data_IF_563722456375
#
_entry.id   IF_563722456375
#
_cell.length_a   1.000
_cell.length_b   1.000
_cell.length_c   1.000
_cell.angle_alpha   90.00
_cell.angle_beta   90.00
_cell.angle_gamma   90.00
#
_symmetry.space_group_name_H-M   'P 1'
#
loop_
_entity.id
_entity.type
_entity.pdbx_description
1 polymer ?
#
# COMPACT_ATOMS: atom_id res chain seq x y z
N UNK A 1 8.40 -5.31 0.51
CA UNK A 1 8.57 -5.04 2.04
C UNK A 1 8.36 -3.66 2.17
N UNK A 2 7.77 -3.60 3.53
CA UNK A 2 6.58 -2.85 3.69
C UNK A 2 6.33 -1.15 3.74
N UNK A 3 5.25 -0.80 3.53
CA UNK A 3 5.51 0.86 3.77
C UNK A 3 4.60 0.87 4.97
N UNK A 4 5.00 1.90 5.68
CA UNK A 4 5.00 2.17 7.07
C UNK A 4 3.84 4.49 6.59
N UNK A 5 3.00 4.06 7.34
CA UNK A 5 2.30 5.30 7.42
C UNK A 5 1.72 5.87 8.25
N UNK A 6 3.19 6.67 8.68
CA UNK A 6 2.87 7.82 10.09
C UNK A 6 1.41 8.43 9.67
N UNK A 7 0.58 8.48 10.83
CA UNK A 7 -0.65 9.57 10.73
C UNK A 7 -1.25 10.20 11.68
N UNK A 8 -1.21 11.91 12.28
CA UNK A 8 -1.11 12.24 13.01
C UNK A 8 -1.63 13.63 13.54
N UNK A 9 -2.23 14.26 14.26
CA UNK A 9 -2.57 16.02 14.56
C UNK A 9 -1.25 16.47 13.57
N UNK A 10 -1.82 17.84 13.30
CA UNK A 10 -0.38 18.97 13.17
C UNK A 10 0.28 19.10 14.16
N UNK A 11 2.16 19.36 14.57
CA UNK A 11 2.87 19.08 15.67
C UNK A 11 2.53 18.11 16.27
N UNK A 12 2.13 16.87 16.18
CA UNK A 12 2.11 15.88 17.20
C UNK A 12 3.26 14.69 17.75
N UNK A 13 4.20 15.53 16.94
CA UNK A 13 5.69 14.72 17.40
C UNK A 13 5.96 13.48 16.32
N UNK A 14 5.40 13.45 15.22
CA UNK A 14 4.94 11.91 13.90
C UNK A 14 6.69 12.61 13.30
N UNK A 15 7.51 13.18 13.49
CA UNK A 15 8.36 13.26 12.73
C UNK A 15 9.90 13.10 13.92
N UNK A 16 9.44 13.04 15.20
CA UNK A 16 10.13 12.43 16.63
C UNK A 16 9.72 11.12 16.41
N UNK A 17 8.76 10.57 16.31
CA UNK A 17 8.29 9.06 16.54
C UNK A 17 8.89 8.24 15.33
N UNK A 18 8.89 8.72 14.56
CA UNK A 18 9.21 8.51 12.47
C UNK A 18 10.86 8.28 12.50
N UNK A 19 11.66 9.20 13.53
CA UNK A 19 12.84 9.11 13.38
C UNK A 19 13.14 8.03 14.63
N UNK A 20 12.88 8.01 15.80
CA UNK A 20 12.84 6.97 16.56
C UNK A 20 12.79 5.50 16.38
N UNK A 21 11.31 5.52 15.28
CA UNK A 21 11.70 4.04 14.12
C UNK A 21 12.08 3.55 13.46
N UNK A 22 12.32 5.20 12.97
CA UNK A 22 14.02 4.50 11.57
C UNK A 22 15.36 4.15 12.26
N UNK A 23 15.29 4.97 13.38
CA UNK A 23 16.61 4.23 14.25
C UNK A 23 16.48 3.12 14.88
N UNK A 24 15.84 2.35 15.16
CA UNK A 24 15.03 1.22 15.70
C UNK A 24 14.81 0.23 14.63
N UNK A 25 14.75 0.25 13.21
CA UNK A 25 15.08 -0.65 12.27
C UNK A 25 16.14 -0.39 11.62
N UNK A 26 16.96 0.08 11.40
CA UNK A 26 18.16 0.86 11.44
C UNK A 26 19.10 -0.28 12.02
N UNK A 27 18.59 -0.72 13.36
CA UNK A 27 19.19 -1.68 13.94
C UNK A 27 19.35 -2.70 13.56
N UNK A 28 17.68 -3.03 13.68
CA UNK A 28 17.44 -4.25 13.18
C UNK A 28 17.04 -4.85 12.04
N UNK A 29 17.79 -4.11 11.04
CA UNK A 29 18.01 -4.63 9.64
C UNK A 29 19.52 -5.03 9.23
N UNK A 30 20.42 -4.60 10.28
CA UNK A 30 21.85 -4.91 9.62
C UNK A 30 22.31 -6.18 9.16
N UNK A 31 21.58 -7.33 9.86
CA UNK A 31 21.30 -8.81 9.72
C UNK A 31 20.57 -9.10 8.46
N UNK A 32 19.71 -8.20 8.04
CA UNK A 32 18.34 -8.63 7.17
C UNK A 32 19.14 -8.16 5.61
N UNK A 33 18.12 -8.31 3.95
CA UNK A 33 18.63 -7.75 3.00
C UNK A 33 17.62 -5.97 2.65
N UNK A 34 17.42 -5.97 4.01
CA UNK A 34 16.45 -4.32 3.83
C UNK A 34 17.26 -3.05 3.44
N UNK A 35 16.45 -2.49 2.34
CA UNK A 35 16.84 -0.99 2.84
C UNK A 35 15.92 -0.39 3.02
N UNK A 36 15.90 1.06 4.10
CA UNK A 36 15.07 1.85 4.48
C UNK A 36 15.19 3.01 4.31
N UNK A 37 13.97 3.57 4.34
CA UNK A 37 13.76 4.87 3.26
C UNK A 37 12.62 5.55 4.72
N UNK A 38 13.35 6.94 4.66
CA UNK A 38 12.28 7.82 5.33
C UNK A 38 12.33 9.27 4.22
N UNK A 39 10.31 8.98 4.61
CA UNK A 39 10.20 10.09 3.16
C UNK A 39 9.20 10.96 4.45
N UNK A 40 9.40 12.71 3.85
CA UNK A 40 8.21 13.76 4.51
C UNK A 40 8.12 14.72 3.85
N UNK A 41 7.41 15.40 4.12
CA UNK A 41 7.61 16.56 3.36
C UNK A 41 7.78 17.87 3.42
N UNK A 42 8.75 17.30 4.57
CA UNK A 42 10.45 18.36 4.81
C UNK A 42 11.51 17.50 4.22
N UNK A 43 11.77 16.33 3.63
CA UNK A 43 13.07 15.67 2.84
C UNK A 43 11.94 16.15 1.17
N UNK A 44 11.43 16.31 0.70
CA UNK A 44 10.74 16.69 -0.47
C UNK A 44 10.20 18.16 -0.47
N UNK A 45 11.00 19.33 0.48
CA UNK A 45 10.87 20.44 0.60
C UNK A 45 9.34 21.04 0.20
N UNK A 46 8.33 20.44 0.66
CA UNK A 46 7.10 20.84 0.45
C UNK A 46 6.76 21.49 1.90
N UNK A 47 6.40 22.95 1.80
CA UNK A 47 6.28 23.48 2.80
C UNK A 47 4.68 23.71 3.53
N UNK A 48 4.32 23.87 4.75
CA UNK A 48 2.85 23.13 5.32
C UNK A 48 2.09 24.20 4.55
N UNK A 49 2.16 25.48 4.22
CA UNK A 49 1.49 26.67 4.04
C UNK A 49 0.52 25.75 2.26
N UNK A 50 1.11 24.79 1.50
CA UNK A 50 0.58 23.95 0.86
C UNK A 50 -1.16 23.08 1.33
N UNK A 51 -1.24 23.24 2.94
CA UNK A 51 -2.13 22.56 3.45
C UNK A 51 -3.35 23.79 3.84
N UNK A 52 -2.94 24.91 3.57
CA UNK A 52 -3.52 26.62 3.43
C UNK A 52 -4.74 26.73 2.44
N UNK A 53 -6.22 26.62 3.09
CA UNK A 53 -6.79 26.51 2.25
C UNK A 53 -7.77 27.97 2.20
N UNK A 54 -7.10 28.74 3.08
CA UNK A 54 -7.57 30.28 3.08
C UNK A 54 -8.16 31.07 1.58
N UNK A 55 -9.29 31.38 1.30
CA UNK A 55 -9.33 31.75 -0.11
C UNK A 55 -8.02 33.37 -0.13
N UNK A 56 -7.25 34.13 0.70
CA UNK A 56 -6.83 35.10 0.18
C UNK A 56 -5.13 34.72 0.32
N UNK A 57 -5.05 33.49 0.26
CA UNK A 57 -3.50 32.81 0.37
C UNK A 57 -3.85 31.66 -0.83
N UNK A 58 -4.65 31.69 -1.16
CA UNK A 58 -4.81 31.10 -2.21
C UNK A 58 -4.49 31.67 -3.79
N UNK A 59 -2.89 31.36 -4.83
CA UNK A 59 -2.98 31.98 -5.98
C UNK A 59 -4.01 32.25 -6.79
N UNK A 60 -4.15 33.22 -7.71
CA UNK A 60 -5.69 33.89 -8.32
C UNK A 60 -5.68 33.03 -8.96
N UNK A 61 -5.27 32.15 -9.70
CA UNK A 61 -5.47 31.16 -10.58
C UNK A 61 -5.53 29.59 -10.28
N UNK A 62 -5.55 29.57 -9.14
CA UNK A 62 -5.72 27.94 -8.83
C UNK A 62 -7.11 27.42 -8.88
N UNK A 63 -7.03 26.26 -10.03
CA UNK A 63 -7.85 25.42 -10.67
C UNK A 63 -9.02 24.94 -9.28
N UNK A 64 -8.94 24.54 -7.83
CA UNK A 64 -9.15 24.96 -6.94
C UNK A 64 -8.37 24.75 -5.45
N UNK A 65 -9.18 25.36 -4.48
CA UNK A 65 -8.63 25.56 -3.21
C UNK A 65 -7.66 24.38 -2.92
N UNK A 66 -7.89 23.20 -3.25
CA UNK A 66 -7.40 22.24 -3.10
C UNK A 66 -6.00 21.79 -4.04
N UNK A 67 -5.77 22.54 -4.73
CA UNK A 67 -4.46 21.97 -5.91
C UNK A 67 -3.48 21.71 -5.19
N UNK A 68 -2.94 22.61 -4.27
CA UNK A 68 -1.61 22.42 -3.94
C UNK A 68 -1.02 21.43 -2.78
N UNK A 69 -2.47 21.23 -2.27
CA UNK A 69 -2.20 19.88 -1.20
C UNK A 69 -2.29 18.50 -2.12
N UNK A 70 -3.50 18.94 -3.41
CA UNK A 70 -3.49 17.56 -4.30
C UNK A 70 -2.31 17.24 -4.55
N UNK A 71 -1.54 18.29 -5.28
CA UNK A 71 -0.03 17.98 -5.90
C UNK A 71 1.15 17.45 -4.88
N UNK A 72 1.06 18.40 -3.54
CA UNK A 72 1.67 17.56 -2.35
C UNK A 72 1.71 16.37 -2.28
N UNK A 73 0.50 15.75 -2.79
CA UNK A 73 0.05 14.16 -2.42
C UNK A 73 0.68 13.57 -3.36
N UNK A 74 0.74 14.35 -4.85
CA UNK A 74 1.35 13.31 -5.84
C UNK A 74 2.61 13.27 -6.04
N UNK A 75 3.44 14.48 -5.21
CA UNK A 75 4.51 14.64 -5.06
C UNK A 75 5.35 13.19 -3.68
N UNK A 76 4.82 13.33 -3.04
CA UNK A 76 4.49 12.11 -1.81
C UNK A 76 4.39 11.04 -2.29
N UNK A 77 3.22 10.41 -3.43
CA UNK A 77 3.08 9.57 -3.91
C UNK A 77 4.43 9.02 -5.10
N UNK A 78 4.70 10.04 -5.79
CA UNK A 78 5.73 9.57 -6.66
C UNK A 78 6.86 9.22 -5.96
N UNK A 79 6.94 9.63 -4.61
CA UNK A 79 8.67 9.52 -3.96
C UNK A 79 8.94 8.02 -3.09
N UNK A 80 7.23 7.88 -2.55
CA UNK A 80 7.31 6.39 -2.02
C UNK A 80 7.07 5.24 -3.07
N UNK A 81 6.49 5.84 -4.28
CA UNK A 81 5.85 4.83 -5.15
C UNK A 81 7.59 4.23 -6.18
N UNK A 82 8.47 5.82 -6.42
CA UNK A 82 9.99 5.24 -6.76
C UNK A 82 11.09 4.18 -5.91
N UNK A 83 10.66 4.02 -4.52
CA UNK A 83 11.54 3.14 -3.32
C UNK A 83 10.59 1.99 -3.10
N UNK A 84 9.53 2.56 -3.15
CA UNK A 84 8.86 0.93 -2.04
C UNK A 84 9.15 -0.34 -3.64
N UNK A 85 8.90 -1.66 -2.59
CA UNK A 85 9.55 -2.87 -3.38
C UNK A 85 9.31 -3.85 -2.65
N UNK A 86 9.41 -4.79 -3.13
CA UNK A 86 9.73 -6.17 -2.33
C UNK A 86 10.59 -6.20 -1.44
N UNK A 87 12.45 -5.50 -1.31
CA UNK A 87 13.11 -5.33 -0.41
C UNK A 87 13.22 -3.99 0.23
N UNK A 88 12.72 -2.98 -0.13
CA UNK A 88 12.55 -1.91 0.82
C UNK A 88 11.63 -1.62 1.77
N UNK A 89 11.86 -1.22 2.87
CA UNK A 89 10.66 -0.33 4.44
C UNK A 89 11.00 0.61 3.70
N UNK A 90 9.75 1.80 3.82
CA UNK A 90 9.44 3.06 3.30
C UNK A 90 8.62 3.48 4.65
N UNK A 91 9.17 4.36 5.43
CA UNK A 91 8.37 5.51 6.57
C UNK A 91 8.15 6.62 5.88
N UNK A 92 6.54 6.57 5.86
CA UNK A 92 6.39 7.91 5.51
C UNK A 92 5.54 9.00 6.71
N UNK A 93 6.07 9.76 6.87
CA UNK A 93 6.24 10.88 8.06
C UNK A 93 5.49 11.81 7.23
N UNK A 94 4.53 12.12 7.30
CA UNK A 94 3.34 13.11 6.93
C UNK A 94 2.37 13.21 7.62
N UNK A 95 1.57 14.25 7.42
CA UNK A 95 0.18 14.04 8.13
C UNK A 95 -1.21 13.28 7.77
N UNK A 96 -1.12 12.70 6.92
CA UNK A 96 -1.78 11.32 6.05
C UNK A 96 -3.41 11.63 6.98
N UNK A 97 -3.78 12.19 6.73
CA UNK A 97 -5.08 13.04 7.95
C UNK A 97 -6.40 12.71 6.72
N UNK A 98 -6.14 12.45 5.44
CA UNK A 98 -7.38 12.10 5.00
C UNK A 98 -7.48 10.34 4.37
N UNK A 99 -8.84 9.90 5.41
CA UNK A 99 -8.79 8.48 4.60
C UNK A 99 -8.65 7.96 2.92
N UNK A 100 -9.07 8.81 2.52
CA UNK A 100 -8.99 8.73 0.38
C UNK A 100 -7.49 8.18 0.51
N UNK A 101 -6.55 9.29 0.97
CA UNK A 101 -5.43 9.02 0.60
C UNK A 101 -4.48 8.22 1.83
N UNK A 102 -4.79 7.50 2.87
CA UNK A 102 -4.61 6.41 2.69
C UNK A 102 -4.41 5.13 2.22
N UNK A 103 -5.93 5.13 1.77
CA UNK A 103 -6.37 3.54 0.69
C UNK A 103 -5.34 3.90 -0.48
N UNK A 104 -5.31 5.59 -0.86
CA UNK A 104 -4.38 5.18 -2.09
C UNK A 104 -2.93 4.14 -1.67
N UNK A 105 -2.17 5.10 -0.90
CA UNK A 105 -1.06 4.55 -0.43
C UNK A 105 -1.35 2.90 -0.04
N UNK A 106 -2.19 2.24 0.78
CA UNK A 106 -2.66 1.03 0.86
C UNK A 106 -2.52 0.60 -0.21
N UNK A 107 -3.53 0.80 -1.70
CA UNK A 107 -3.65 0.50 -3.08
C UNK A 107 -2.08 -0.01 -3.57
N UNK A 108 -1.07 1.04 -3.38
CA UNK A 108 0.23 1.09 -3.87
C UNK A 108 0.72 0.02 -3.29
N UNK A 109 1.00 -0.14 -1.98
CA UNK A 109 1.67 -1.35 -1.38
C UNK A 109 1.30 -2.59 -2.11
N UNK A 110 -0.41 -2.74 -1.84
CA UNK A 110 -1.03 -4.27 -2.41
C UNK A 110 -0.40 -4.00 -3.95
N UNK A 111 -0.17 -3.14 -4.74
CA UNK A 111 0.06 -3.74 -6.00
C UNK A 111 1.38 -4.06 -5.80
N UNK A 112 2.35 -3.66 -4.89
CA UNK A 112 3.86 -3.98 -5.36
C UNK A 112 4.04 -5.23 -4.56
N UNK A 113 2.63 -6.01 -4.30
CA UNK A 113 2.86 -6.93 -3.06
C UNK A 113 3.51 -7.07 -2.02
N UNK A 114 3.36 -5.93 -1.28
CA UNK A 114 4.17 -5.48 0.13
C UNK A 114 2.90 -5.21 0.98
N UNK A 115 2.94 -5.47 2.42
CA UNK A 115 2.07 -5.13 3.67
C UNK A 115 2.34 -3.50 3.73
N UNK A 116 1.46 -3.27 4.35
CA UNK A 116 1.45 -1.40 4.62
C UNK A 116 0.67 -1.51 6.21
N UNK A 117 0.94 -0.42 7.11
CA UNK A 117 0.53 -0.49 8.00
C UNK A 117 0.46 0.90 8.72
N UNK A 118 -0.43 0.99 9.65
CA UNK A 118 -0.78 2.86 10.19
C UNK A 118 -0.03 2.78 10.96
N UNK A 119 0.75 4.04 12.04
CA UNK A 119 0.88 4.07 12.77
C UNK A 119 0.64 5.60 13.57
N UNK A 120 0.12 5.85 14.18
CA UNK A 120 -0.94 7.07 14.94
C UNK A 120 -0.25 7.75 16.00
N UNK A 121 0.27 9.03 15.56
CA UNK A 121 0.59 9.17 16.96
C UNK A 121 -0.57 10.51 17.79
N UNK A 122 -1.23 9.58 18.30
CA UNK A 122 -1.56 10.15 19.22
C UNK A 122 -1.01 11.58 20.29
N UNK A 123 -1.41 12.10 20.51
CA UNK A 123 -1.07 13.71 21.29
C UNK A 123 -2.80 14.38 21.58
N UNK A 124 -3.01 14.81 22.73
CA UNK A 124 -3.87 15.96 22.74
C UNK A 124 -3.93 17.42 22.24
N UNK A 125 -4.95 17.72 22.28
CA UNK A 125 -5.17 19.29 20.86
C UNK A 125 -4.71 20.28 21.64
N UNK A 126 -4.82 20.39 22.79
CA UNK A 126 -4.08 20.90 23.23
C UNK A 126 -2.70 21.59 23.11
N UNK A 127 -1.75 20.21 23.37
CA UNK A 127 -0.44 20.16 23.29
C UNK A 127 0.18 20.19 22.43
N UNK A 128 -0.36 19.64 21.40
CA UNK A 128 -0.11 19.79 19.83
C UNK A 128 -0.04 21.56 19.14
N UNK A 129 -1.04 22.32 19.91
CA UNK A 129 -1.65 23.73 19.65
C UNK A 129 -0.18 23.86 20.28
N UNK A 130 0.20 23.88 21.95
CA UNK A 130 1.29 24.70 22.26
C UNK A 130 2.53 24.63 21.76
N UNK A 131 3.27 23.23 21.20
CA UNK A 131 4.27 23.02 20.24
C UNK A 131 4.32 24.05 18.80
N UNK A 132 2.82 24.27 18.50
CA UNK A 132 2.40 24.93 17.37
C UNK A 132 3.05 26.81 17.42
N UNK A 133 2.43 26.95 18.65
CA UNK A 133 2.67 28.75 18.68
C UNK A 133 4.18 28.53 19.58
N UNK A 134 4.71 27.41 20.60
CA UNK A 134 6.29 27.72 20.40
C UNK A 134 6.78 27.91 19.25
N UNK A 135 6.88 27.45 18.32
CA UNK A 135 7.51 27.42 17.34
C UNK A 135 7.02 28.47 16.40
N UNK A 136 5.41 29.11 16.73
CA UNK A 136 5.96 30.42 16.05
C UNK A 136 6.37 31.58 16.99
N UNK A 137 6.27 31.63 18.42
CA UNK A 137 7.57 32.75 19.14
C UNK A 137 8.45 32.60 19.09
N UNK A 138 9.69 30.85 18.31
CA UNK A 138 10.66 30.68 17.98
C UNK A 138 10.96 31.35 16.99
N UNK A 139 9.80 31.67 15.81
CA UNK A 139 10.27 32.02 14.68
C UNK A 139 9.93 34.04 14.57
N UNK A 140 9.30 34.60 15.10
CA UNK A 140 8.96 35.69 15.92
C UNK A 140 10.54 36.34 16.74
N UNK A 141 11.11 35.42 17.46
CA UNK A 141 12.08 36.09 18.06
C UNK A 141 13.54 36.07 17.01
N UNK A 142 13.07 35.10 16.23
CA UNK A 142 14.34 34.71 15.12
C UNK A 142 14.50 35.83 14.04
N UNK A 143 13.05 36.43 13.64
CA UNK A 143 12.69 37.58 13.00
C UNK A 143 13.06 38.62 13.08
N UNK A 144 13.16 39.06 14.66
CA UNK A 144 13.33 40.26 15.58
C UNK A 144 14.82 40.43 15.31
N UNK A 145 15.66 38.90 16.06
CA UNK A 145 17.21 39.47 15.43
C UNK A 145 17.72 39.45 14.04
N UNK A 146 16.75 39.01 13.16
CA UNK A 146 17.81 39.17 11.79
C UNK A 146 17.49 40.26 11.03
N UNK A 147 16.93 41.67 12.17
CA UNK A 147 17.42 42.82 11.50
C UNK A 147 18.03 43.68 12.45
N UNK A 148 18.80 43.54 13.72
CA UNK A 148 20.37 43.70 14.14
C UNK A 148 21.59 42.65 13.91
N UNK A 149 21.87 41.82 13.77
CA UNK A 149 23.02 41.10 13.97
C UNK A 149 23.02 40.00 12.42
N UNK A 150 23.19 40.54 11.32
CA UNK A 150 23.75 39.74 10.40
C UNK A 150 25.41 39.75 10.57
N UNK A 151 26.01 38.90 11.36
CA UNK A 151 27.26 38.58 11.11
C UNK A 151 27.61 37.32 12.41
N UNK A 152 27.40 36.11 11.53
CA UNK A 152 28.57 34.93 11.75
C UNK A 152 28.13 33.94 13.22
N UNK A 153 27.05 32.82 13.26
CA UNK A 153 27.17 32.00 13.73
C UNK A 153 26.37 30.75 13.58
N UNK A 154 27.45 29.72 12.99
CA UNK A 154 27.28 28.70 12.69
C UNK A 154 26.91 27.66 14.16
N UNK A 155 25.54 27.79 14.44
CA UNK A 155 25.04 26.86 15.50
C UNK A 155 25.23 25.70 15.27
N UNK A 156 26.34 24.95 15.81
CA UNK A 156 26.35 23.17 15.74
C UNK A 156 25.42 22.63 16.54
N UNK A 157 24.46 23.05 17.20
CA UNK A 157 23.67 21.86 17.85
C UNK A 157 22.91 21.04 17.74
N UNK A 158 22.88 19.64 18.31
CA UNK A 158 22.33 18.84 17.72
C UNK A 158 21.10 18.15 17.92
N UNK A 159 19.81 19.21 18.24
CA UNK A 159 19.00 18.86 18.67
C UNK A 159 17.91 20.36 18.35
N UNK A 160 17.76 20.93 17.82
CA UNK A 160 16.90 21.92 17.34
C UNK A 160 15.47 21.63 16.35
N UNK A 161 14.78 21.88 17.06
CA UNK A 161 13.49 21.49 15.94
C UNK A 161 13.31 22.15 14.75
N UNK A 162 13.91 22.28 13.62
CA UNK A 162 14.31 22.82 12.40
C UNK A 162 13.02 23.20 11.84
N UNK A 163 11.57 22.46 12.19
CA UNK A 163 10.02 22.22 11.69
C UNK A 163 9.71 24.11 11.60
N UNK A 164 9.29 24.37 10.15
CA UNK A 164 8.56 25.20 10.20
C UNK A 164 7.16 25.19 11.46
N UNK A 165 6.56 26.52 11.18
CA UNK A 165 4.74 27.20 11.62
C UNK A 165 3.86 26.22 10.59
N UNK A 166 2.75 25.99 11.72
CA UNK A 166 1.88 26.44 10.87
C UNK A 166 1.31 27.23 11.25
N UNK A 167 0.54 28.13 9.97
CA UNK A 167 -0.04 29.23 10.45
C UNK A 167 -1.68 28.46 11.36
N UNK A 168 -1.84 30.03 12.07
CA UNK A 168 -3.36 29.18 13.68
C UNK A 168 -4.25 28.84 12.76
N UNK A 169 -4.84 29.77 11.65
CA UNK A 169 -5.70 29.01 10.96
C UNK A 169 -5.54 27.79 9.92
N UNK A 170 -4.94 27.58 9.71
CA UNK A 170 -4.61 26.81 8.95
C UNK A 170 -4.45 25.42 9.92
N UNK A 171 -3.61 25.71 10.93
CA UNK A 171 -3.89 24.10 12.13
C UNK A 171 -4.79 24.22 12.83
N UNK A 172 -5.79 25.00 13.23
CA UNK A 172 -6.72 24.61 13.64
C UNK A 172 -8.29 23.97 12.33
N UNK A 173 -7.60 24.72 11.22
CA UNK A 173 -8.64 23.81 10.00
C UNK A 173 -8.13 22.45 9.99
N UNK A 174 -6.80 22.34 9.93
CA UNK A 174 -6.21 20.99 9.90
C UNK A 174 -6.38 19.73 11.11
N UNK A 175 -6.79 19.99 12.25
CA UNK A 175 -7.21 19.48 13.18
C UNK A 175 -8.56 18.95 13.09
N UNK A 176 -9.25 20.09 12.26
CA UNK A 176 -10.83 20.07 12.16
C UNK A 176 -11.34 18.89 10.98
N UNK A 177 -10.22 18.69 9.98
CA UNK A 177 -10.86 17.73 9.09
C UNK A 177 -9.93 16.81 9.30
N UNK A 178 -9.07 15.95 10.11
CA UNK A 178 -8.39 15.04 10.68
C UNK A 178 -9.57 13.98 10.59
N UNK A 179 -9.37 12.83 10.00
CA UNK A 179 -9.81 11.54 10.11
C UNK A 179 -9.18 10.43 10.75
N UNK A 180 -9.33 10.30 11.52
CA UNK A 180 -8.71 9.05 12.41
C UNK A 180 -8.85 7.73 11.93
N UNK A 181 -7.41 7.26 11.74
CA UNK A 181 -7.32 5.99 11.91
C UNK A 181 -8.03 4.77 12.01
N UNK A 182 -9.01 4.25 11.10
CA UNK A 182 -10.02 3.11 11.74
C UNK A 182 -9.50 1.74 11.54
N UNK A 183 -8.79 1.07 12.69
CA UNK A 183 -8.54 -0.59 12.43
C UNK A 183 -9.98 -1.53 11.91
N UNK A 184 -11.19 -1.02 11.61
CA UNK A 184 -12.02 -1.93 10.76
C UNK A 184 -12.14 -1.70 9.35
N UNK A 185 -10.97 -0.94 9.22
CA UNK A 185 -11.32 -0.49 7.56
C UNK A 185 -9.63 -1.27 6.99
N UNK A 186 -9.59 -2.14 6.00
CA UNK A 186 -8.61 -2.93 5.12
C UNK A 186 -7.42 -2.18 5.24
N UNK A 187 -7.71 -1.05 4.70
CA UNK A 187 -6.54 0.15 4.62
C UNK A 187 -5.64 0.55 5.65
N UNK A 188 -6.67 1.00 6.75
CA UNK A 188 -6.17 1.31 8.03
C UNK A 188 -5.77 0.20 8.86
N UNK A 189 -5.54 -0.95 8.32
CA UNK A 189 -5.46 -2.10 9.25
C UNK A 189 -3.94 -2.60 8.76
N UNK A 190 -3.05 -3.09 9.67
CA UNK A 190 -2.60 -2.98 10.86
C UNK A 190 -2.79 -1.54 11.42
N UNK A 191 -3.22 -1.36 12.75
CA UNK A 191 -3.58 0.15 13.26
C UNK A 191 -2.07 -0.04 14.49
N UNK A 192 -1.40 0.77 14.53
CA UNK A 192 -0.24 1.13 16.11
C UNK A 192 -0.69 2.10 16.03
N UNK A 193 -0.69 2.18 17.69
CA UNK A 193 -0.59 3.83 18.41
C UNK A 193 0.35 4.00 19.21
N UNK A 194 1.09 5.53 18.82
CA UNK A 194 1.84 5.92 20.61
C UNK A 194 1.33 6.99 20.67
N UNK A 195 1.34 7.37 22.13
CA UNK A 195 0.66 8.33 22.99
C UNK A 195 2.69 8.96 23.13
N UNK A 196 2.18 10.27 23.71
CA UNK A 196 3.03 10.89 23.88
C UNK A 196 3.46 10.34 25.35
N UNK A 197 3.33 10.33 26.46
CA UNK A 197 3.21 9.80 27.48
C UNK A 197 3.91 8.05 27.71
N UNK A 198 4.02 7.47 26.32
CA UNK A 198 4.59 6.47 26.26
C UNK A 198 6.01 6.48 26.31
N UNK A 199 6.28 5.16 27.87
CA UNK A 199 7.91 5.26 27.56
C UNK A 199 8.72 4.48 26.63
N UNK A 200 9.94 4.49 26.98
CA UNK A 200 10.99 3.57 25.56
C UNK A 200 10.40 2.14 25.92
N UNK A 201 10.63 1.37 26.92
CA UNK A 201 9.92 0.39 26.84
C UNK A 201 8.37 0.09 26.24
N UNK A 202 7.71 0.28 26.13
CA UNK A 202 6.49 0.68 25.31
C UNK A 202 6.38 0.87 24.17
N UNK A 203 7.15 2.01 23.50
CA UNK A 203 7.69 2.09 22.32
C UNK A 203 8.43 1.74 20.99
N UNK A 204 9.57 0.69 21.78
CA UNK A 204 10.12 -0.15 21.82
C UNK A 204 9.27 -1.90 21.12
N UNK A 205 7.94 -1.67 22.11
CA UNK A 205 7.37 -3.05 22.30
C UNK A 205 6.71 -2.72 20.81
N UNK A 206 5.97 -1.69 20.55
CA UNK A 206 5.25 -1.56 19.42
C UNK A 206 6.01 -1.16 17.73
N UNK A 207 7.29 -0.93 18.06
CA UNK A 207 8.00 -0.97 17.05
C UNK A 207 8.62 -2.26 16.75
N UNK A 208 8.44 -3.74 17.54
CA UNK A 208 8.38 -5.03 17.47
C UNK A 208 7.21 -5.17 16.81
N UNK A 209 5.83 -4.76 17.72
CA UNK A 209 4.59 -5.71 16.95
C UNK A 209 4.23 -5.25 15.71
N UNK A 210 4.91 -3.84 15.75
CA UNK A 210 5.07 -3.33 14.02
C UNK A 210 5.62 -3.97 13.33
N UNK A 211 7.34 -4.25 13.67
CA UNK A 211 7.97 -5.50 12.46
C UNK A 211 7.50 -6.54 12.24
N UNK A 212 6.55 -7.65 13.53
CA UNK A 212 6.76 -8.58 12.90
C UNK A 212 5.40 -8.51 12.34
N UNK A 213 4.43 -7.78 12.14
CA UNK A 213 3.22 -6.96 11.25
C UNK A 213 3.78 -7.40 10.05
N UNK A 214 4.94 -6.32 9.68
CA UNK A 214 5.48 -6.01 8.24
C UNK A 214 6.81 -6.63 8.08
N UNK A 215 7.44 -7.14 8.28
CA UNK A 215 8.99 -7.84 7.78
C UNK A 215 9.31 -8.89 8.78
N UNK A 216 8.18 -9.33 9.59
CA UNK A 216 8.49 -11.08 10.68
C UNK A 216 8.12 -11.75 9.94
N UNK A 217 8.60 -13.05 10.19
CA UNK A 217 7.79 -14.51 9.84
C UNK A 217 6.71 -14.74 9.65
N UNK A 218 5.49 -14.33 10.50
CA UNK A 218 4.57 -14.02 10.59
C UNK A 218 3.56 -13.45 9.51
N UNK A 219 4.16 -12.23 8.93
CA UNK A 219 3.82 -11.60 7.49
C UNK A 219 2.68 -11.91 6.81
N UNK A 220 1.68 -11.35 6.72
CA UNK A 220 0.88 -11.61 6.25
C UNK A 220 0.89 -11.21 4.39
N UNK A 221 1.11 -12.73 3.50
CA UNK A 221 1.36 -13.05 2.29
C UNK A 221 0.66 -11.63 1.70
N UNK A 222 0.51 -11.14 0.80
CA UNK A 222 -0.29 -9.61 0.17
C UNK A 222 -0.29 -10.24 -1.59
N UNK A 223 -1.35 -10.89 -1.62
CA UNK A 223 -1.96 -11.15 -3.11
C UNK A 223 -2.38 -10.14 -3.96
N UNK A 224 -1.62 -9.63 -4.51
CA UNK A 224 -2.33 -8.80 -5.66
C UNK A 224 -3.59 -8.70 -6.32
N UNK A 225 -4.63 -7.89 -6.35
CA UNK A 225 -6.13 -8.15 -7.13
C UNK A 225 -6.32 -8.41 -8.39
N UNK A 226 -6.04 -9.29 -8.73
CA UNK A 226 -6.61 -9.77 -10.35
C UNK A 226 -7.12 -8.86 -11.66
N UNK A 227 -7.70 -7.70 -10.91
CA UNK A 227 -8.00 -6.71 -11.61
C UNK A 227 -7.05 -5.21 -11.90
N UNK A 228 -5.94 -5.60 -10.73
CA UNK A 228 -4.82 -4.02 -11.32
C UNK A 228 -3.54 -5.04 -11.52
N UNK A 229 -3.27 -6.05 -12.00
CA UNK A 229 -2.11 -6.66 -12.52
C UNK A 229 -2.02 -6.02 -13.53
N UNK A 230 -1.01 -5.10 -14.14
CA UNK A 230 -1.17 -4.44 -15.51
C UNK A 230 -0.81 -5.83 -16.67
N UNK A 231 -1.86 -5.64 -17.73
CA UNK A 231 -1.99 -7.05 -19.03
C UNK A 231 -0.69 -6.30 -19.51
N UNK A 232 -0.31 -7.72 -20.34
CA UNK A 232 0.82 -7.64 -21.31
C UNK A 232 0.41 -7.02 -22.62
N UNK A 233 0.60 -6.26 -23.04
CA UNK A 233 0.14 -5.23 -24.28
C UNK A 233 0.22 -6.23 -25.83
N UNK A 234 0.90 -7.26 -25.55
CA UNK A 234 1.17 -7.96 -26.60
C UNK A 234 0.37 -9.24 -26.74
N UNK A 235 -0.74 -9.98 -26.89
CA UNK A 235 -1.31 -10.94 -26.99
C UNK A 235 -1.18 -11.14 -29.00
N UNK A 236 0.12 -12.16 -29.13
CA UNK A 236 0.02 -12.60 -30.41
C UNK A 236 -0.97 -13.18 -30.67
N UNK A 237 -1.25 -12.92 -32.23
CA UNK A 237 -3.17 -12.38 -32.38
C UNK A 237 -3.39 -14.32 -32.55
N UNK A 238 -3.17 -15.46 -32.04
CA UNK A 238 -3.54 -16.43 -32.04
C UNK A 238 -3.81 -16.86 -30.56
N UNK A 239 -3.35 -15.95 -29.72
CA UNK A 239 -4.00 -15.90 -28.33
C UNK A 239 -5.06 -16.44 -27.65
N UNK A 240 -5.91 -15.82 -28.33
CA UNK A 240 -7.41 -15.70 -27.78
C UNK A 240 -8.08 -17.20 -28.55
N UNK A 241 -7.44 -17.65 -29.67
CA UNK A 241 -7.75 -18.61 -30.38
C UNK A 241 -7.20 -20.07 -29.79
N UNK A 242 -5.99 -19.69 -29.30
CA UNK A 242 -5.53 -20.89 -28.61
C UNK A 242 -6.25 -20.90 -26.81
N UNK A 243 -6.76 -19.86 -26.34
CA UNK A 243 -7.08 -20.18 -24.95
C UNK A 243 -8.78 -20.14 -25.08
N UNK A 244 -9.52 -20.18 -26.40
CA UNK A 244 -10.78 -20.75 -26.35
C UNK A 244 -10.67 -22.36 -26.51
N UNK A 245 -10.05 -22.72 -27.23
CA UNK A 245 -10.08 -24.09 -27.67
C UNK A 245 -9.41 -24.92 -26.46
N UNK A 246 -8.20 -24.49 -26.03
CA UNK A 246 -7.30 -25.23 -24.80
C UNK A 246 -8.76 -25.18 -23.36
N UNK A 247 -9.19 -24.10 -23.13
CA UNK A 247 -10.75 -24.04 -22.03
C UNK A 247 -11.62 -25.21 -22.49
N UNK A 248 -11.97 -24.91 -23.49
CA UNK A 248 -13.02 -25.59 -24.37
C UNK A 248 -13.21 -27.24 -24.16
N UNK A 249 -11.62 -27.35 -24.62
CA UNK A 249 -11.40 -29.10 -24.67
C UNK A 249 -11.72 -29.37 -23.07
N UNK A 250 -10.98 -28.74 -21.91
CA UNK A 250 -10.96 -28.90 -20.86
C UNK A 250 -12.08 -29.13 -20.51
N UNK A 251 -13.82 -28.33 -20.72
CA UNK A 251 -14.60 -28.61 -20.47
C UNK A 251 -15.18 -30.17 -20.66
N UNK A 252 -14.98 -30.09 -22.04
CA UNK A 252 -15.30 -31.11 -22.71
C UNK A 252 -15.00 -32.58 -21.87
N UNK A 253 -13.94 -32.54 -21.31
CA UNK A 253 -13.31 -33.48 -21.11
C UNK A 253 -14.03 -33.84 -19.35
N UNK A 254 -14.61 -32.91 -18.93
CA UNK A 254 -14.75 -33.03 -18.22
C UNK A 254 -16.08 -33.58 -17.82
N UNK A 255 -17.07 -33.00 -19.00
CA UNK A 255 -18.37 -33.33 -19.43
C UNK A 255 -18.23 -35.37 -19.72
N UNK A 256 -17.62 -35.32 -20.45
CA UNK A 256 -17.39 -36.82 -21.05
C UNK A 256 -16.80 -37.74 -19.56
N UNK A 257 -15.98 -37.56 -18.92
CA UNK A 257 -15.70 -38.11 -17.58
C UNK A 257 -17.05 -38.50 -16.65
N UNK A 258 -17.74 -37.23 -16.43
CA UNK A 258 -19.09 -37.35 -15.17
C UNK A 258 -19.95 -38.32 -16.38
N UNK A 259 -20.25 -38.41 -17.45
CA UNK A 259 -21.02 -39.22 -18.67
C UNK A 259 -20.90 -40.57 -18.45
N UNK A 260 -19.50 -41.29 -18.41
CA UNK A 260 -18.77 -42.34 -18.14
C UNK A 260 -19.38 -43.10 -16.89
N UNK A 261 -19.64 -42.50 -15.69
CA UNK A 261 -19.86 -42.47 -14.38
C UNK A 261 -20.47 -41.36 -13.24
N UNK A 262 -21.32 -41.93 -12.67
CA UNK A 262 -21.89 -40.82 -11.35
C UNK A 262 -21.13 -40.05 -10.19
N UNK A 263 -19.82 -41.01 -9.72
CA UNK A 263 -18.99 -41.40 -9.21
C UNK A 263 -17.34 -40.57 -9.34
N UNK A 264 -17.44 -39.50 -10.50
CA UNK A 264 -16.03 -39.03 -10.97
C UNK A 264 -15.87 -37.98 -9.80
N UNK A 265 -14.79 -38.31 -8.96
CA UNK A 265 -14.23 -37.47 -7.80
C UNK A 265 -13.15 -36.67 -8.29
N UNK A 266 -12.43 -37.16 -9.41
CA UNK A 266 -11.31 -36.41 -10.36
C UNK A 266 -11.39 -37.05 -11.95
N UNK A 267 -10.82 -35.67 -12.66
CA UNK A 267 -10.67 -35.64 -13.86
C UNK A 267 -9.44 -35.32 -14.20
N UNK A 268 -8.63 -36.44 -15.21
CA UNK A 268 -7.27 -36.47 -15.82
C UNK A 268 -7.14 -35.44 -17.16
N UNK A 269 -6.52 -34.62 -16.96
CA UNK A 269 -5.96 -33.71 -18.59
C UNK A 269 -4.95 -33.79 -19.14
N UNK A 270 -3.97 -33.86 -19.68
CA UNK A 270 -3.10 -33.82 -20.53
C UNK A 270 -2.88 -32.83 -20.75
N UNK A 271 -1.56 -32.07 -20.57
CA UNK A 271 -0.86 -30.92 -20.73
C UNK A 271 0.72 -30.65 -21.77
N UNK A 272 0.90 -31.99 -22.12
CA UNK A 272 2.08 -32.30 -22.87
C UNK A 272 3.31 -32.07 -22.17
N UNK A 273 3.02 -31.25 -20.35
CA UNK A 273 4.74 -30.98 -19.05
C UNK A 273 3.63 -32.39 -18.65
N UNK A 274 2.68 -32.88 -18.51
CA UNK A 274 2.53 -33.60 -17.63
C UNK A 274 0.85 -33.59 -17.76
N UNK A 275 0.67 -34.71 -16.29
CA UNK A 275 -0.99 -34.76 -16.25
C UNK A 275 -1.62 -33.99 -15.37
N UNK A 276 -2.37 -33.20 -15.38
CA UNK A 276 -3.43 -32.56 -14.44
C UNK A 276 -4.45 -32.93 -14.16
N UNK A 277 -4.64 -32.54 -12.81
CA UNK A 277 -6.16 -33.42 -12.07
C UNK A 277 -7.12 -31.99 -11.68
N UNK A 278 -8.21 -32.29 -12.53
CA UNK A 278 -9.43 -31.57 -11.83
C UNK A 278 -10.10 -32.45 -10.94
N UNK A 279 -10.36 -31.68 -9.92
CA UNK A 279 -10.73 -32.36 -8.62
C UNK A 279 -12.53 -31.54 -8.66
N UNK A 280 -13.47 -32.43 -8.69
CA UNK A 280 -14.38 -32.00 -8.42
C UNK A 280 -15.36 -32.13 -7.12
N UNK A 281 -16.54 -31.67 -6.69
CA UNK A 281 -17.09 -31.79 -5.56
C UNK A 281 -17.75 -32.97 -5.18
N UNK A 282 -17.43 -33.48 -3.93
CA UNK A 282 -17.66 -34.54 -3.73
C UNK A 282 -19.41 -34.41 -3.61
N UNK A 283 -19.35 -35.80 -4.51
CA UNK A 283 -21.12 -35.78 -4.95
C UNK A 283 -21.98 -35.27 -5.37
N UNK A 284 -21.10 -34.17 -6.32
CA UNK A 284 -22.17 -33.40 -7.24
C UNK A 284 -21.68 -33.04 -8.69
N UNK A 285 -22.33 -33.46 -9.45
CA UNK A 285 -22.56 -33.19 -11.00
C UNK A 285 -22.41 -31.63 -11.27
N UNK A 286 -21.17 -31.32 -11.57
CA UNK A 286 -21.11 -29.94 -12.16
C UNK A 286 -21.72 -29.97 -13.57
N UNK A 287 -22.68 -29.19 -13.58
CA UNK A 287 -23.61 -28.88 -14.90
C UNK A 287 -22.93 -28.23 -16.13
N UNK A 288 -22.99 -29.01 -17.44
CA UNK A 288 -22.51 -27.86 -18.21
C UNK A 288 -22.41 -26.10 -18.50
N UNK A 289 -23.68 -25.73 -17.79
CA UNK A 289 -24.20 -24.62 -17.80
C UNK A 289 -23.11 -23.58 -16.64
N UNK A 290 -23.14 -24.51 -15.63
CA UNK A 290 -22.19 -24.04 -14.53
C UNK A 290 -20.39 -24.43 -14.94
N UNK A 291 -20.12 -24.74 -15.72
CA UNK A 291 -18.80 -24.68 -16.47
C UNK A 291 -18.45 -24.15 -17.86
N UNK A 292 -19.34 -23.65 -18.16
CA UNK A 292 -19.40 -22.65 -19.38
C UNK A 292 -19.85 -21.39 -18.61
N UNK A 293 -20.13 -21.01 -17.64
CA UNK A 293 -19.87 -19.87 -17.05
C UNK A 293 -18.56 -19.57 -16.43
N UNK A 294 -18.27 -20.67 -15.43
CA UNK A 294 -16.50 -20.55 -15.15
C UNK A 294 -15.54 -20.59 -16.31
N UNK A 295 -15.69 -21.01 -17.46
CA UNK A 295 -15.06 -20.86 -18.79
C UNK A 295 -15.22 -19.12 -19.29
N UNK A 296 -16.03 -18.83 -19.03
CA UNK A 296 -16.50 -16.90 -19.58
C UNK A 296 -16.02 -16.15 -18.54
N UNK A 297 -16.21 -16.15 -17.38
CA UNK A 297 -14.83 -15.89 -16.47
C UNK A 297 -13.67 -15.77 -16.51
N UNK A 298 -12.92 -16.94 -16.30
CA UNK A 298 -11.87 -17.49 -16.49
C UNK A 298 -11.47 -16.94 -17.89
N UNK A 299 -12.01 -17.10 -19.87
CA UNK A 299 -11.99 -16.10 -20.22
C UNK A 299 -11.47 -14.62 -20.11
N UNK A 300 -12.72 -13.97 -19.34
CA UNK A 300 -12.74 -12.39 -19.20
C UNK A 300 -11.46 -11.97 -18.36
N UNK A 301 -11.54 -13.11 -17.37
CA UNK A 301 -9.54 -12.22 -16.93
C UNK A 301 -8.80 -12.51 -17.78
N UNK A 302 -8.71 -13.23 -18.85
CA UNK A 302 -7.46 -13.79 -19.08
C UNK A 302 -7.64 -13.19 -20.59
N UNK A 303 -8.32 -12.49 -21.31
CA UNK A 303 -8.62 -11.89 -22.15
C UNK A 303 -7.39 -11.50 -22.75
N UNK A 304 -6.47 -10.65 -21.92
CA UNK A 304 -5.42 -9.70 -22.26
C UNK A 304 -4.21 -10.05 -22.19
N UNK A 305 -4.10 -11.41 -22.00
CA UNK A 305 -2.68 -12.26 -22.43
C UNK A 305 -1.73 -12.14 -21.54
N UNK A 306 -2.01 -12.14 -20.14
CA UNK A 306 -1.27 -11.91 -18.99
C UNK A 306 -0.15 -13.57 -19.17
N UNK A 307 1.12 -12.69 -18.92
CA UNK A 307 1.87 -14.05 -17.83
C UNK A 307 2.46 -15.09 -19.31
N UNK A 308 2.73 -14.26 -20.46
CA UNK A 308 2.64 -15.48 -21.87
C UNK A 308 3.95 -14.80 -22.27
N UNK A 309 4.31 -13.43 -22.29
CA UNK A 309 5.44 -12.92 -22.89
C UNK A 309 6.80 -13.30 -22.67
N UNK A 310 7.38 -14.40 -21.76
CA UNK A 310 8.69 -14.84 -21.37
C UNK A 310 8.54 -16.27 -21.73
N UNK A 311 8.08 -16.76 -22.18
CA UNK A 311 7.99 -18.57 -22.86
C UNK A 311 7.37 -18.87 -23.91
N UNK A 312 8.33 -18.73 -25.50
CA UNK A 312 8.25 -19.37 -26.50
C UNK A 312 7.91 -20.81 -25.98
N UNK A 313 6.78 -21.29 -26.81
CA UNK A 313 6.67 -22.63 -27.04
C UNK A 313 5.64 -23.55 -25.79
N UNK A 314 5.91 -22.95 -24.91
CA UNK A 314 5.10 -23.19 -23.44
C UNK A 314 3.29 -23.06 -23.55
N UNK A 315 2.86 -22.60 -24.80
CA UNK A 315 1.56 -21.50 -24.46
C UNK A 315 0.32 -22.47 -23.74
N UNK A 316 0.22 -23.51 -24.35
CA UNK A 316 -1.37 -24.32 -24.24
C UNK A 316 -1.08 -25.16 -23.23
N UNK A 317 -0.14 -25.62 -22.92
CA UNK A 317 0.20 -26.59 -21.48
C UNK A 317 0.32 -25.52 -20.28
N UNK A 318 0.49 -24.64 -20.17
CA UNK A 318 0.66 -23.66 -19.18
C UNK A 318 -1.02 -22.87 -19.49
N UNK A 319 -1.45 -22.71 -20.49
CA UNK A 319 -3.15 -22.24 -20.16
C UNK A 319 -3.90 -23.46 -19.45
N UNK A 320 -3.82 -24.51 -19.74
CA UNK A 320 -4.39 -26.07 -19.17
C UNK A 320 -4.36 -26.32 -17.72
N UNK A 321 -3.01 -25.95 -17.54
CA UNK A 321 -2.41 -25.66 -15.86
C UNK A 321 -3.04 -24.84 -15.23
N UNK A 322 -2.95 -23.26 -15.91
CA UNK A 322 -3.81 -22.31 -14.82
C UNK A 322 -5.12 -22.05 -14.95
N UNK A 323 -5.81 -22.66 -16.32
CA UNK A 323 -7.60 -22.96 -15.77
C UNK A 323 -7.73 -24.46 -15.00
N UNK A 324 -7.40 -25.47 -14.72
CA UNK A 324 -7.31 -26.37 -13.74
C UNK A 324 -7.33 -26.02 -12.09
N UNK A 325 -5.65 -25.09 -12.41
CA UNK A 325 -5.68 -24.35 -10.55
C UNK A 325 -7.12 -23.48 -10.17
N UNK A 326 -7.71 -22.48 -11.64
CA UNK A 326 -8.68 -21.88 -11.37
C UNK A 326 -9.96 -22.35 -10.82
N UNK A 327 -10.40 -23.63 -11.28
CA UNK A 327 -11.18 -24.62 -11.51
C UNK A 327 -11.20 -25.18 -9.96
N UNK A 328 -9.82 -25.78 -9.56
CA UNK A 328 -9.84 -25.98 -8.03
C UNK A 328 -9.94 -25.38 -7.37
N UNK A 329 -9.49 -23.95 -7.50
CA UNK A 329 -9.60 -22.76 -6.44
C UNK A 329 -11.08 -22.67 -6.33
N UNK A 330 -11.85 -22.32 -7.19
CA UNK A 330 -13.47 -22.01 -7.72
C UNK A 330 -14.03 -23.75 -6.70
N UNK A 331 -14.07 -24.65 -7.23
CA UNK A 331 -14.41 -25.86 -6.36
C UNK A 331 -14.17 -25.70 -4.75
N UNK A 332 -13.23 -25.59 -4.24
CA UNK A 332 -12.82 -25.69 -3.08
C UNK A 332 -13.53 -24.62 -2.62
N UNK A 333 -14.11 -23.07 -2.73
CA UNK A 333 -15.06 -22.02 -2.29
C UNK A 333 -16.68 -22.33 -2.31
N UNK A 334 -16.86 -23.43 -3.24
CA UNK A 334 -17.95 -23.58 -3.16
C UNK A 334 -18.78 -25.42 -2.17
N UNK A 335 -17.54 -25.51 -1.69
CA UNK A 335 -17.71 -26.66 -0.72
C UNK A 335 -17.90 -26.24 0.67
#
# INVERSE_FOLDING_TARGET
MPLVIVSGLPTSGKSTRSKQLYDYLEKRIVDSKYRLHLISDESLSISRTVYDLSPDKLPAHTRSANASEKDARAALYGAVKRVLSDKDIVILDGLNYIKGWRYQLHCEAKAMRTPSCILQIGCGVDRAKGVNEERLRRREATGNKSEEESEGATDNSPNVDTAEPYEPGNWDNLVFRYEEPNPMTRWDSPLFTLIWEDDEPQTTKVFSDLWDAIAGETRKVIRPNQATVQRGREASGDYLYVLDRETSDIVKRIVEAQREGDDVDEVRIPSGSGDLTVQLPAGKKVGLPQLQRLRRAFMGLNRGGIGLEAVGDMRAARLRETFVTYLNDTFEKDE
#
